data_IF_259035233642
#
_entry.id   IF_259035233642
#
_cell.length_a   1.000
_cell.length_b   1.000
_cell.length_c   1.000
_cell.angle_alpha   90.00
_cell.angle_beta   90.00
_cell.angle_gamma   90.00
#
_symmetry.space_group_name_H-M   'P 1'
#
loop_
_entity.id
_entity.type
_entity.pdbx_description
1 polymer ?
#
# COMPACT_ATOMS: atom_id res chain seq x y z
N UNK A 1 -32.32 -13.70 -16.97
CA UNK A 1 -32.08 -12.30 -16.53
C UNK A 1 -30.69 -12.08 -17.13
N UNK A 2 -30.38 -10.99 -17.62
CA UNK A 2 -29.60 -10.18 -18.38
C UNK A 2 -29.04 -11.32 -19.89
N UNK A 3 -30.16 -12.48 -20.18
CA UNK A 3 -30.50 -13.33 -21.50
C UNK A 3 -29.02 -14.14 -21.72
N UNK A 4 -28.36 -13.82 -21.34
CA UNK A 4 -27.02 -14.55 -21.79
C UNK A 4 -27.12 -16.37 -20.69
N UNK A 5 -26.87 -17.23 -21.70
CA UNK A 5 -27.24 -18.55 -21.65
C UNK A 5 -26.05 -19.29 -21.45
N UNK A 6 -25.07 -18.80 -21.48
CA UNK A 6 -23.63 -19.34 -21.05
C UNK A 6 -23.35 -19.62 -20.27
N UNK A 7 -22.79 -20.84 -19.45
CA UNK A 7 -22.54 -21.28 -17.93
C UNK A 7 -21.16 -20.18 -17.99
N UNK A 8 -20.22 -20.38 -18.68
CA UNK A 8 -18.97 -20.09 -18.74
C UNK A 8 -18.92 -18.08 -18.49
N UNK A 9 -19.61 -17.45 -19.24
CA UNK A 9 -20.10 -15.58 -18.96
C UNK A 9 -19.98 -15.30 -17.24
N UNK A 10 -20.98 -16.30 -16.86
CA UNK A 10 -21.60 -16.46 -15.61
C UNK A 10 -20.71 -16.51 -14.56
N UNK A 11 -19.86 -17.22 -14.71
CA UNK A 11 -17.94 -17.90 -13.93
C UNK A 11 -17.27 -16.22 -14.54
N UNK A 12 -17.32 -16.17 -15.55
CA UNK A 12 -16.49 -14.60 -15.78
C UNK A 12 -16.86 -13.50 -14.66
N UNK A 13 -17.98 -13.05 -14.72
CA UNK A 13 -18.25 -12.33 -14.01
C UNK A 13 -18.37 -12.33 -12.33
N UNK A 14 -18.65 -13.32 -12.47
CA UNK A 14 -17.99 -13.87 -10.46
C UNK A 14 -16.72 -14.09 -10.41
N UNK A 15 -15.67 -14.75 -11.14
CA UNK A 15 -13.93 -14.51 -10.90
C UNK A 15 -13.78 -13.06 -10.64
N UNK A 16 -14.41 -11.91 -12.01
CA UNK A 16 -13.89 -10.27 -12.17
C UNK A 16 -14.11 -9.85 -10.97
N UNK A 17 -15.78 -10.10 -10.08
CA UNK A 17 -15.52 -9.33 -9.21
C UNK A 17 -14.92 -9.88 -7.78
N UNK A 18 -14.57 -11.50 -7.80
CA UNK A 18 -14.04 -12.16 -6.54
C UNK A 18 -12.60 -11.43 -7.04
N UNK A 19 -12.04 -11.19 -8.26
CA UNK A 19 -10.19 -10.49 -8.25
C UNK A 19 -10.41 -8.79 -7.70
N UNK A 20 -11.43 -8.48 -8.05
CA UNK A 20 -11.49 -6.71 -7.48
C UNK A 20 -11.65 -6.83 -5.79
N UNK A 21 -12.92 -8.39 -5.77
CA UNK A 21 -12.05 -8.04 -3.93
C UNK A 21 -11.30 -8.45 -3.60
N UNK A 22 -10.42 -9.48 -4.00
CA UNK A 22 -9.39 -10.09 -3.30
C UNK A 22 -8.05 -8.65 -4.01
N UNK A 23 -7.92 -8.32 -4.33
CA UNK A 23 -7.28 -6.64 -4.65
C UNK A 23 -7.17 -5.98 -3.51
N UNK A 24 -8.95 -5.31 -3.04
CA UNK A 24 -9.02 -4.37 -2.32
C UNK A 24 -8.58 -4.79 -1.22
N UNK A 25 -9.05 -6.37 -0.91
CA UNK A 25 -8.44 -7.17 0.50
C UNK A 25 -6.97 -7.13 0.78
N UNK A 26 -6.56 -7.87 -0.47
CA UNK A 26 -4.89 -7.42 -0.23
C UNK A 26 -4.17 -6.41 0.53
N UNK A 27 -4.87 -5.27 -0.76
CA UNK A 27 -4.24 -3.88 -0.39
C UNK A 27 -4.47 -3.59 0.63
N UNK A 28 -6.01 -3.63 1.13
CA UNK A 28 -6.26 -2.99 2.57
C UNK A 28 -5.42 -3.46 3.45
N UNK A 29 -5.25 -5.20 3.60
CA UNK A 29 -4.97 -5.64 4.90
C UNK A 29 -2.92 -5.81 4.85
N UNK A 30 -2.58 -5.17 3.64
CA UNK A 30 -0.77 -4.75 3.91
C UNK A 30 -0.09 -3.44 3.33
N UNK A 31 -1.55 -2.33 2.77
CA UNK A 31 -0.95 -1.03 3.07
C UNK A 31 -0.18 -0.78 4.33
N UNK A 32 0.12 -0.94 5.02
CA UNK A 32 0.47 -0.67 6.23
C UNK A 32 1.97 -2.12 6.74
N UNK A 33 2.03 -2.86 6.13
CA UNK A 33 3.19 -3.86 6.57
C UNK A 33 4.92 -3.13 5.61
N UNK A 34 5.61 -2.71 6.44
CA UNK A 34 6.62 -2.48 6.34
C UNK A 34 7.12 -0.64 6.08
N UNK A 35 5.97 -0.47 6.71
CA UNK A 35 6.39 1.36 7.12
C UNK A 35 6.52 1.16 8.55
N UNK A 36 6.97 0.54 9.20
CA UNK A 36 8.01 0.63 10.21
C UNK A 36 9.03 1.21 10.35
N UNK A 37 9.35 2.48 10.31
CA UNK A 37 10.52 3.25 10.70
C UNK A 37 11.41 2.36 11.93
N UNK A 38 12.42 1.72 11.42
CA UNK A 38 13.23 1.13 12.47
C UNK A 38 13.50 2.24 13.47
N UNK A 39 14.55 1.96 14.48
CA UNK A 39 14.53 2.96 15.80
C UNK A 39 16.14 3.45 15.07
N UNK A 40 16.88 2.85 14.02
CA UNK A 40 17.94 3.30 13.20
C UNK A 40 17.63 4.18 12.35
N UNK A 41 16.72 3.94 11.57
CA UNK A 41 16.34 4.49 9.97
C UNK A 41 15.66 5.98 11.31
N UNK A 42 14.74 6.17 11.57
CA UNK A 42 14.50 7.21 13.02
C UNK A 42 15.58 8.01 13.27
N UNK A 43 16.65 7.69 14.03
CA UNK A 43 17.72 7.86 14.56
C UNK A 43 18.35 8.81 13.52
N UNK A 44 18.75 7.94 12.03
CA UNK A 44 19.59 8.74 10.89
C UNK A 44 18.93 9.95 10.74
N UNK A 45 17.27 9.63 10.73
CA UNK A 45 17.07 11.11 10.16
C UNK A 45 16.83 12.18 11.30
N UNK A 46 16.89 11.99 12.29
CA UNK A 46 17.18 13.15 13.27
C UNK A 46 18.19 13.50 13.45
N UNK A 47 19.60 12.75 13.64
CA UNK A 47 20.99 13.24 12.99
C UNK A 47 21.01 14.33 12.34
N UNK A 48 20.79 13.80 11.14
CA UNK A 48 20.38 14.65 9.71
C UNK A 48 20.24 16.00 9.45
N UNK A 49 18.70 16.07 10.64
CA UNK A 49 17.73 17.15 10.25
C UNK A 49 18.51 18.34 11.56
N UNK A 50 19.17 17.69 12.67
CA UNK A 50 20.16 18.32 13.86
C UNK A 50 21.46 19.10 12.75
N UNK A 51 22.47 18.51 12.10
CA UNK A 51 23.28 18.87 11.45
C UNK A 51 22.88 19.62 10.56
N UNK A 52 22.22 19.80 9.91
CA UNK A 52 21.31 21.00 8.94
C UNK A 52 21.07 22.12 9.93
N UNK A 53 20.42 21.59 10.61
CA UNK A 53 19.82 23.05 11.50
C UNK A 53 21.32 23.80 12.25
N UNK A 54 22.46 23.03 12.38
CA UNK A 54 23.58 23.58 13.04
C UNK A 54 24.25 24.14 11.43
N UNK A 55 24.32 23.57 10.62
CA UNK A 55 25.09 24.83 9.25
C UNK A 55 24.12 25.90 9.12
N UNK A 56 23.00 25.72 9.33
CA UNK A 56 21.99 26.89 8.57
C UNK A 56 22.54 28.00 10.08
N UNK A 57 22.54 27.42 11.43
CA UNK A 57 23.06 28.76 12.25
C UNK A 57 24.39 28.86 12.45
N UNK A 58 25.29 28.49 11.80
CA UNK A 58 26.42 28.99 11.77
C UNK A 58 26.77 29.28 10.52
N UNK A 59 25.92 29.33 9.30
CA UNK A 59 25.78 30.49 8.13
C UNK A 59 25.35 31.58 8.26
#
# INVERSE_FOLDING_TARGET
MLGIDDPGIYLGYLLSVLSLVACVWYGAANWNKGAEITAEELKRDIDWETKEDQINEEL
#
